data_IF_290683419827
#
_entry.id   IF_290683419827
#
_cell.length_a   1.000
_cell.length_b   1.000
_cell.length_c   1.000
_cell.angle_alpha   90.00
_cell.angle_beta   90.00
_cell.angle_gamma   90.00
#
_symmetry.space_group_name_H-M   'P 1'
#
loop_
_entity.id
_entity.type
_entity.pdbx_description
1 polymer ?
#
# COMPACT_ATOMS: atom_id res chain seq x y z
N UNK A 1 26.73 -9.02 -2.19
CA UNK A 1 26.00 -7.98 -2.88
C UNK A 1 25.83 -6.80 -1.32
N UNK A 2 26.02 -5.82 -1.66
CA UNK A 2 26.11 -4.65 -1.09
C UNK A 2 24.27 -3.93 -0.94
N UNK A 3 23.61 -4.68 -0.15
CA UNK A 3 22.14 -3.83 0.13
C UNK A 3 22.46 -2.63 0.41
N UNK A 4 22.12 -1.64 -0.30
CA UNK A 4 22.26 -0.33 0.28
C UNK A 4 21.22 -0.03 1.14
N UNK A 5 21.74 0.60 2.25
CA UNK A 5 20.80 0.72 3.51
C UNK A 5 19.67 1.63 3.04
N UNK A 6 18.71 0.86 3.28
CA UNK A 6 17.05 1.77 2.76
C UNK A 6 16.79 2.67 3.87
N UNK A 7 17.54 3.42 3.82
CA UNK A 7 17.29 4.73 5.12
C UNK A 7 16.08 5.66 4.48
N UNK A 8 14.98 4.86 5.96
CA UNK A 8 13.62 5.75 6.02
C UNK A 8 14.25 7.00 5.95
N UNK A 9 14.61 8.05 5.35
CA UNK A 9 14.94 9.39 5.43
C UNK A 9 13.36 10.39 4.96
N UNK A 10 12.78 9.90 4.12
CA UNK A 10 11.87 10.47 3.53
C UNK A 10 10.75 9.74 2.98
N UNK A 11 9.10 10.46 3.53
CA UNK A 11 8.03 9.77 3.59
C UNK A 11 7.28 9.42 2.60
N UNK A 12 7.95 9.51 0.97
CA UNK A 12 7.24 9.08 0.22
C UNK A 12 8.13 6.90 0.15
N UNK A 13 9.66 7.07 0.51
CA UNK A 13 9.92 5.82 0.74
C UNK A 13 9.18 5.07 1.41
N UNK A 14 8.50 5.16 2.32
CA UNK A 14 7.61 4.54 3.26
C UNK A 14 6.07 4.29 2.30
N UNK A 15 5.84 5.09 1.69
CA UNK A 15 4.38 4.92 1.07
C UNK A 15 4.60 4.03 -0.29
N UNK A 16 6.39 4.08 -0.91
CA UNK A 16 6.79 3.26 -1.67
C UNK A 16 6.72 1.80 -1.47
N UNK A 17 7.01 1.79 -0.18
CA UNK A 17 8.01 0.72 0.44
C UNK A 17 6.02 -0.63 0.74
N UNK A 18 4.84 0.69 1.81
CA UNK A 18 4.37 -0.12 1.55
C UNK A 18 2.88 -0.64 1.20
N UNK A 19 2.89 0.42 -0.05
CA UNK A 19 1.71 0.45 -1.00
C UNK A 19 2.35 -0.37 -2.59
N UNK A 20 3.42 0.09 -2.66
CA UNK A 20 3.76 -1.14 -3.97
C UNK A 20 5.07 -2.30 -3.46
N UNK A 21 5.68 -1.94 -2.82
CA UNK A 21 7.13 -2.87 -3.10
C UNK A 21 6.41 -4.40 -1.93
N UNK A 22 5.85 -4.10 -0.68
CA UNK A 22 5.24 -5.24 -0.59
C UNK A 22 4.38 -6.10 -1.24
N UNK A 23 2.92 -5.12 -1.34
CA UNK A 23 2.21 -6.05 -2.41
C UNK A 23 2.61 -6.24 -3.48
N UNK A 24 3.50 -6.50 -4.08
CA UNK A 24 3.99 -6.92 -5.44
C UNK A 24 4.75 -7.97 -4.48
N UNK A 25 5.68 -8.06 -3.91
CA UNK A 25 5.89 -8.89 -3.17
C UNK A 25 5.17 -10.44 -2.55
N UNK A 26 4.20 -9.68 -1.87
CA UNK A 26 3.36 -11.18 -1.41
C UNK A 26 2.31 -11.25 -2.61
N UNK A 27 2.09 -10.57 -3.20
CA UNK A 27 1.35 -11.03 -4.56
C UNK A 27 2.09 -12.06 -5.74
N UNK A 28 3.63 -11.86 -6.14
CA UNK A 28 4.45 -12.55 -6.46
C UNK A 28 4.10 -14.19 -5.79
N UNK A 29 4.30 -14.09 -4.68
CA UNK A 29 4.19 -14.93 -3.74
C UNK A 29 3.11 -16.25 -4.00
N UNK A 30 1.82 -15.44 -4.06
CA UNK A 30 0.67 -16.04 -3.83
C UNK A 30 0.48 -16.43 -5.42
N UNK A 31 0.92 -15.58 -6.40
CA UNK A 31 0.74 -16.01 -8.08
C UNK A 31 1.81 -17.57 -8.33
N UNK A 32 2.78 -18.15 -7.88
CA UNK A 32 4.01 -18.97 -8.00
C UNK A 32 3.50 -19.82 -6.66
N UNK A 33 3.07 -19.49 -5.77
CA UNK A 33 2.82 -20.89 -4.99
C UNK A 33 1.43 -20.98 -5.09
N UNK A 34 0.68 -20.45 -5.71
CA UNK A 34 -1.00 -21.14 -5.92
C UNK A 34 -1.79 -21.49 -5.13
N UNK A 35 -1.13 -20.94 -3.90
CA UNK A 35 -1.55 -21.12 -2.58
C UNK A 35 -2.88 -20.34 -2.30
N UNK A 36 -4.02 -20.67 -1.62
CA UNK A 36 -5.46 -20.17 -0.90
C UNK A 36 -4.66 -18.92 0.25
N UNK A 37 -3.54 -19.64 1.02
CA UNK A 37 -3.23 -18.88 2.57
C UNK A 37 -2.41 -17.47 1.53
N UNK A 38 -1.42 -17.42 0.38
CA UNK A 38 -0.94 -15.99 0.63
C UNK A 38 -1.69 -15.27 -0.52
N UNK A 39 -2.56 -15.76 -1.28
CA UNK A 39 -4.01 -14.95 -1.95
C UNK A 39 -4.82 -14.67 -1.09
N UNK A 40 -5.22 -14.74 0.39
CA UNK A 40 -5.79 -14.04 1.16
C UNK A 40 -4.92 -13.25 1.90
N UNK A 41 -3.38 -13.77 2.05
CA UNK A 41 -2.64 -12.63 3.26
C UNK A 41 -2.43 -11.47 1.81
N UNK A 42 -2.70 -11.07 0.58
CA UNK A 42 -2.10 -10.46 0.06
C UNK A 42 -3.71 -9.74 -0.17
N UNK A 43 -4.62 -9.87 -0.16
CA UNK A 43 -5.91 -9.49 -0.54
C UNK A 43 -6.33 -8.79 1.14
N UNK A 44 -5.69 -9.16 2.09
CA UNK A 44 -5.91 -8.59 3.79
C UNK A 44 -4.73 -7.43 3.74
N UNK A 45 -3.51 -7.68 3.66
CA UNK A 45 -2.90 -6.98 2.93
C UNK A 45 -3.55 -5.15 1.84
N UNK A 46 -3.94 -5.61 1.12
CA UNK A 46 -4.40 -4.62 0.41
C UNK A 46 -5.67 -3.87 0.79
N UNK A 47 -6.40 -4.72 1.56
CA UNK A 47 -8.12 -4.47 2.67
C UNK A 47 -7.54 -2.91 3.44
N UNK A 48 -6.70 -3.59 4.27
CA UNK A 48 -6.12 -3.03 5.44
C UNK A 48 -5.21 -2.00 5.63
N UNK A 49 -3.94 -2.35 4.74
CA UNK A 49 -2.87 -1.34 5.10
C UNK A 49 -2.60 -0.98 3.66
N UNK A 50 -2.82 -1.06 2.62
CA UNK A 50 -2.71 -0.37 1.32
C UNK A 50 -3.65 0.79 1.14
N UNK A 51 -5.26 0.01 1.38
CA UNK A 51 -5.78 1.00 1.19
C UNK A 51 -6.32 2.13 2.42
N UNK A 52 -6.19 3.42 1.54
CA UNK A 52 -6.32 4.87 2.47
C UNK A 52 -8.08 4.81 2.20
N UNK A 53 -9.19 3.87 1.93
CA UNK A 53 -10.43 4.50 1.60
C UNK A 53 -11.00 3.60 2.97
N UNK A 54 -11.59 4.49 4.53
CA UNK A 54 -11.92 3.72 4.98
C UNK A 54 -13.84 2.46 4.97
N UNK A 55 -13.75 1.52 5.21
CA UNK A 55 -14.94 1.00 5.27
C UNK A 55 -15.27 0.65 6.85
N UNK A 56 -16.41 1.06 7.55
CA UNK A 56 -16.32 1.52 8.50
C UNK A 56 -17.39 0.95 9.15
N UNK A 57 -17.87 -0.30 8.10
CA UNK A 57 -19.00 -1.65 7.98
C UNK A 57 -17.97 -2.77 8.68
N UNK A 58 -16.58 -2.52 7.58
CA UNK A 58 -15.81 -3.88 7.11
C UNK A 58 -14.65 -3.46 8.36
N UNK A 59 -14.45 -2.24 8.97
CA UNK A 59 -13.54 -1.84 9.42
C UNK A 59 -12.30 -1.86 8.83
N UNK A 60 -11.86 -2.15 7.61
CA UNK A 60 -10.77 -1.69 6.85
C UNK A 60 -10.42 -0.09 6.21
N UNK A 61 -9.46 -0.59 6.07
CA UNK A 61 -8.56 0.88 4.87
C UNK A 61 -8.50 2.23 5.98
N UNK A 62 -8.73 1.82 7.38
CA UNK A 62 -8.16 2.70 8.81
C UNK A 62 -7.04 2.85 8.80
N UNK A 63 -6.35 2.27 8.59
CA UNK A 63 -5.04 1.65 9.23
C UNK A 63 -4.07 2.44 7.87
N UNK A 64 -4.51 1.98 6.74
CA UNK A 64 -4.04 2.63 5.81
C UNK A 64 -4.51 4.27 5.65
N UNK A 65 -5.52 4.60 5.82
CA UNK A 65 -5.57 6.01 5.43
C UNK A 65 -4.84 7.39 7.09
N UNK A 66 -4.90 6.27 8.33
CA UNK A 66 -3.79 6.86 9.33
C UNK A 66 -2.58 7.04 8.68
N UNK A 67 -2.22 6.15 8.29
CA UNK A 67 -0.37 6.38 8.10
C UNK A 67 -0.13 7.05 6.61
N UNK A 68 -1.29 6.85 5.58
CA UNK A 68 -1.17 8.03 4.55
C UNK A 68 -1.14 9.68 5.02
N UNK A 69 -1.80 9.63 6.02
CA UNK A 69 -2.26 11.11 6.53
C UNK A 69 -1.30 11.14 7.41
N UNK A 70 -0.72 10.26 8.66
CA UNK A 70 0.47 10.52 8.94
C UNK A 70 1.68 10.94 8.37
N UNK A 71 1.99 9.90 7.15
CA UNK A 71 3.39 10.70 6.51
C UNK A 71 3.12 12.15 5.91
N UNK A 72 1.93 12.08 5.47
CA UNK A 72 1.61 13.85 4.98
C UNK A 72 1.95 14.83 5.44
N UNK A 73 1.29 14.50 6.77
CA UNK A 73 1.33 15.64 8.38
C UNK A 73 2.93 15.83 8.56
N UNK A 74 3.55 14.62 8.59
CA UNK A 74 5.24 14.36 8.94
C UNK A 74 5.63 15.05 7.73
N UNK A 75 5.79 15.38 6.35
CA UNK A 75 6.24 15.82 5.97
C UNK A 75 5.96 17.18 5.69
N UNK A 76 4.94 17.68 5.99
CA UNK A 76 4.57 19.16 5.92
C UNK A 76 5.02 19.48 7.24
N UNK A 77 5.21 19.14 8.67
CA UNK A 77 6.00 19.69 9.58
C UNK A 77 7.42 19.81 9.40
N UNK A 78 7.86 18.82 8.83
CA UNK A 78 9.86 18.96 8.23
C UNK A 78 9.63 20.02 7.30
N UNK A 79 8.51 21.00 6.98
CA UNK A 79 8.62 21.93 5.41
C UNK A 79 9.82 21.27 4.19
N UNK A 80 9.16 19.76 4.08
CA UNK A 80 9.90 19.26 2.86
C UNK A 80 8.76 18.95 1.75
N UNK A 81 8.30 20.36 1.59
CA UNK A 81 7.32 20.37 0.30
C UNK A 81 7.27 19.45 -1.28
N UNK A 82 8.62 18.70 -1.25
CA UNK A 82 8.87 17.68 -2.47
C UNK A 82 8.81 16.73 -2.36
N UNK A 83 8.94 16.15 -0.73
CA UNK A 83 8.44 15.09 0.12
C UNK A 83 6.77 14.97 -0.09
N UNK A 84 6.42 15.88 0.33
CA UNK A 84 5.00 16.14 0.41
C UNK A 84 4.19 15.81 -0.85
N UNK A 85 4.92 16.26 -1.66
CA UNK A 85 4.10 16.26 -2.98
C UNK A 85 4.46 14.94 -3.73
N UNK A 86 5.40 14.60 -3.48
CA UNK A 86 5.19 13.26 -4.34
C UNK A 86 4.58 11.98 -3.37
N UNK A 87 4.48 12.33 -1.70
CA UNK A 87 3.48 11.47 -0.90
C UNK A 87 2.14 11.86 -1.73
N UNK A 88 1.87 12.86 -1.60
CA UNK A 88 0.02 13.25 -1.74
C UNK A 88 0.05 12.77 -3.37
N UNK A 89 0.72 12.78 -4.03
CA UNK A 89 0.57 11.75 -5.67
C UNK A 89 0.65 10.62 -5.55
N UNK A 90 1.86 9.90 -5.09
CA UNK A 90 1.50 8.33 -4.22
C UNK A 90 -0.15 7.55 -3.46
N UNK A 91 -0.14 9.06 -3.17
CA UNK A 91 -1.45 8.78 -1.85
C UNK A 91 -2.77 8.76 -2.75
N UNK A 92 -3.01 9.87 -3.64
CA UNK A 92 -3.89 9.91 -4.97
C UNK A 92 -3.95 8.60 -5.59
N UNK A 93 -2.80 7.96 -6.29
CA UNK A 93 -2.87 7.20 -6.79
C UNK A 93 -3.27 5.67 -6.48
N UNK A 94 -2.63 5.52 -5.45
CA UNK A 94 -3.48 4.57 -4.44
C UNK A 94 -5.13 4.27 -3.95
N UNK A 95 -5.35 5.64 -3.72
CA UNK A 95 -6.64 5.98 -3.45
C UNK A 95 -7.90 5.99 -4.51
N UNK A 96 -7.19 6.34 -5.78
CA UNK A 96 -7.64 5.90 -7.06
C UNK A 96 -8.10 4.46 -7.51
N UNK A 97 -6.86 3.87 -7.16
CA UNK A 97 -6.81 2.56 -7.60
C UNK A 97 -7.76 1.76 -7.44
N UNK A 98 -7.96 2.21 -5.39
CA UNK A 98 -9.04 1.20 -4.67
C UNK A 98 -10.47 1.83 -4.99
N UNK A 99 -10.56 3.40 -5.26
CA UNK A 99 -11.99 3.42 -5.77
C UNK A 99 -12.30 3.27 -7.02
N UNK A 100 -11.61 2.83 -8.09
CA UNK A 100 -12.07 2.30 -9.38
C UNK A 100 -12.05 1.02 -9.00
N UNK A 101 -11.69 -0.06 -7.91
CA UNK A 101 -12.19 -1.14 -7.77
C UNK A 101 -10.62 -2.24 -8.58
N UNK A 102 -9.87 -1.39 -9.07
CA UNK A 102 -8.27 -2.11 -9.81
C UNK A 102 -8.01 -3.29 -9.18
N UNK A 103 -7.77 -3.30 -7.64
CA UNK A 103 -7.65 -4.17 -6.97
C UNK A 103 -7.96 -5.36 -7.10
N UNK A 104 -9.28 -5.44 -7.63
CA UNK A 104 -10.20 -7.01 -7.74
C UNK A 104 -9.77 -7.51 -9.44
N UNK A 105 -9.57 -6.93 -10.31
CA UNK A 105 -8.74 -6.80 -10.90
C UNK A 105 -7.51 -7.54 -10.96
N UNK A 106 -6.55 -7.23 -10.08
CA UNK A 106 -5.12 -7.63 -9.78
C UNK A 106 -5.57 -9.09 -8.89
N UNK A 107 -6.48 -9.46 -8.11
CA UNK A 107 -6.86 -10.82 -7.64
C UNK A 107 -7.48 -11.70 -8.05
N UNK A 108 -7.94 -11.58 -9.39
CA UNK A 108 -8.73 -11.87 -10.28
C UNK A 108 -7.41 -13.40 -10.24
N UNK A 109 -6.73 -13.26 -10.89
CA UNK A 109 -5.50 -14.39 -11.36
C UNK A 109 -4.76 -15.18 -9.97
N UNK A 110 -5.10 -14.65 -8.88
CA UNK A 110 -4.75 -15.70 -7.76
C UNK A 110 -5.59 -16.88 -7.13
N UNK A 111 -5.45 -17.51 -6.97
CA UNK A 111 -6.01 -19.08 -6.47
C UNK A 111 -6.63 -18.87 -4.67
N UNK A 112 -7.96 -18.78 -4.54
CA UNK A 112 -8.07 -18.41 -3.61
C UNK A 112 -9.13 -20.26 -3.30
N UNK A 113 -9.08 -21.01 -3.93
CA UNK A 113 -9.74 -22.41 -3.49
C UNK A 113 -8.26 -23.73 -3.72
#
# INVERSE_FOLDING_TARGET
>A
MKIKEFKFDRGWKLLFYFDILLPVIIYVIAFISGTSWFASLFHSYEMFIVSPIPNIQALSGIVGLIYHVGILAYTLIRKNYKDFAVCLIISLIIAAFFLTELNYTILRPLNFA
#
